data_IF_627987417981
#
_entry.id   IF_627987417981
#
_cell.length_a   1.000
_cell.length_b   1.000
_cell.length_c   1.000
_cell.angle_alpha   90.00
_cell.angle_beta   90.00
_cell.angle_gamma   90.00
#
_symmetry.space_group_name_H-M   'P 1'
#
loop_
_entity.id
_entity.type
_entity.pdbx_description
1 polymer ?
#
# COMPACT_ATOMS: atom_id res chain seq x y z
N UNK A 1 0.26 -34.12 7.18
CA UNK A 1 0.70 -32.82 6.95
C UNK A 1 -0.18 -31.22 7.22
N UNK A 2 0.29 -31.07 8.22
CA UNK A 2 -0.16 -30.31 8.97
C UNK A 2 -0.53 -28.46 8.85
N UNK A 3 -1.65 -28.03 8.98
CA UNK A 3 -2.07 -27.10 8.54
C UNK A 3 -1.65 -25.74 9.34
N UNK A 4 -0.64 -24.81 8.70
CA UNK A 4 -0.21 -23.83 9.71
C UNK A 4 -1.49 -23.05 10.26
N UNK A 5 -2.31 -23.24 10.61
CA UNK A 5 -3.43 -22.06 10.66
C UNK A 5 -4.53 -22.98 11.89
N UNK A 6 -3.93 -23.88 12.60
CA UNK A 6 -4.62 -24.36 13.93
C UNK A 6 -4.17 -24.20 15.24
N UNK A 7 -3.19 -23.40 15.05
CA UNK A 7 -2.06 -23.10 16.53
C UNK A 7 -2.81 -21.13 16.46
N UNK A 8 -4.30 -20.83 16.94
CA UNK A 8 -4.50 -19.69 17.57
C UNK A 8 -5.95 -20.14 17.71
N UNK A 9 -6.53 -20.20 19.03
CA UNK A 9 -8.28 -20.23 19.01
C UNK A 9 -8.92 -19.15 18.81
N UNK A 10 -9.12 -19.20 17.62
CA UNK A 10 -10.20 -18.49 16.89
C UNK A 10 -11.52 -18.48 16.95
N UNK A 11 -11.70 -18.84 18.55
CA UNK A 11 -13.21 -18.40 18.96
C UNK A 11 -13.78 -17.37 18.37
N UNK A 12 -14.87 -18.31 16.61
CA UNK A 12 -15.59 -17.35 15.93
C UNK A 12 -16.38 -16.28 17.42
N UNK A 13 -16.00 -14.98 17.05
CA UNK A 13 -17.06 -14.50 18.26
C UNK A 13 -17.28 -13.80 17.53
N UNK A 14 -18.68 -14.18 17.44
CA UNK A 14 -20.23 -13.54 17.27
C UNK A 14 -19.97 -12.23 17.98
N UNK A 15 -20.09 -11.21 16.56
CA UNK A 15 -20.76 -9.76 17.27
C UNK A 15 -19.07 -8.86 17.07
N UNK A 16 -18.24 -9.35 16.70
CA UNK A 16 -16.66 -8.58 16.36
C UNK A 16 -16.63 -8.27 15.08
N UNK A 17 -16.59 -6.85 14.79
CA UNK A 17 -16.64 -6.22 13.44
C UNK A 17 -15.11 -7.10 12.48
N UNK A 18 -14.95 -7.12 11.89
CA UNK A 18 -13.51 -7.14 10.96
C UNK A 18 -12.67 -6.04 11.02
N UNK A 19 -13.46 -4.92 11.36
CA UNK A 19 -12.29 -3.24 11.47
C UNK A 19 -11.81 -3.76 13.35
N UNK A 20 -12.56 -4.49 13.60
CA UNK A 20 -12.54 -4.64 15.51
C UNK A 20 -11.06 -5.82 15.36
N UNK A 21 -11.29 -6.55 14.68
CA UNK A 21 -10.49 -7.89 14.44
C UNK A 21 -9.21 -7.48 14.19
N UNK A 22 -9.13 -6.67 12.89
CA UNK A 22 -7.65 -6.05 12.39
C UNK A 22 -6.87 -5.29 12.72
N UNK A 23 -7.70 -4.04 14.10
CA UNK A 23 -7.26 -2.93 14.42
C UNK A 23 -6.65 -3.93 15.84
N UNK A 24 -7.04 -5.10 16.47
CA UNK A 24 -6.51 -5.78 17.44
C UNK A 24 -5.50 -6.82 16.87
N UNK A 25 -5.41 -7.27 15.84
CA UNK A 25 -4.13 -7.62 15.43
C UNK A 25 -3.11 -6.90 14.61
N UNK A 26 -3.40 -5.90 14.42
CA UNK A 26 -2.50 -5.00 13.70
C UNK A 26 -0.65 -4.40 15.08
N UNK A 27 -1.33 -4.31 16.33
CA UNK A 27 -0.25 -3.75 16.94
C UNK A 27 0.92 -4.91 17.10
N UNK A 28 0.37 -6.59 16.69
CA UNK A 28 0.90 -7.79 16.63
C UNK A 28 2.02 -7.99 15.53
N UNK A 29 1.64 -7.14 14.39
CA UNK A 29 2.35 -6.98 13.30
C UNK A 29 3.62 -6.27 13.31
N UNK A 30 3.61 -5.27 14.00
CA UNK A 30 4.62 -4.46 14.24
C UNK A 30 5.83 -4.39 14.72
N UNK A 31 7.07 -3.92 14.04
CA UNK A 31 7.84 -4.26 14.58
C UNK A 31 8.22 -3.23 15.45
N UNK A 32 9.71 -3.19 16.65
CA UNK A 32 9.46 -1.94 17.61
C UNK A 32 9.41 -0.87 16.96
N UNK A 33 9.68 0.09 16.30
CA UNK A 33 9.63 1.10 16.05
C UNK A 33 8.50 1.97 15.40
N UNK A 34 7.68 0.97 15.38
CA UNK A 34 6.59 1.04 14.45
C UNK A 34 5.40 1.20 15.33
N UNK A 35 5.80 0.11 16.58
CA UNK A 35 5.22 -0.56 17.73
C UNK A 35 4.82 0.66 18.44
N UNK A 36 5.90 1.41 18.71
CA UNK A 36 5.94 2.69 19.72
C UNK A 36 5.47 4.09 19.29
N UNK A 37 5.28 4.08 17.61
CA UNK A 37 4.82 5.18 17.09
C UNK A 37 3.20 4.74 17.28
N UNK A 38 3.10 3.88 17.69
CA UNK A 38 1.66 3.85 17.52
C UNK A 38 0.91 3.74 18.55
N UNK A 39 1.26 3.49 19.27
CA UNK A 39 1.25 4.00 20.99
C UNK A 39 1.71 5.49 21.28
N UNK A 40 1.77 6.10 20.33
CA UNK A 40 1.74 7.81 20.51
C UNK A 40 0.46 8.31 19.82
N UNK A 41 -0.45 7.60 19.24
CA UNK A 41 -1.38 8.31 18.70
C UNK A 41 -2.35 8.26 19.64
N UNK A 42 -3.42 9.79 19.22
CA UNK A 42 -4.07 10.12 20.47
C UNK A 42 -5.46 9.21 20.60
N UNK A 43 -6.26 8.62 21.63
CA UNK A 43 -6.86 8.14 22.05
C UNK A 43 -8.26 8.56 21.12
N UNK A 44 -8.96 7.67 20.27
CA UNK A 44 -10.07 7.89 19.55
C UNK A 44 -9.95 8.13 17.74
N UNK A 45 -8.53 8.45 17.74
CA UNK A 45 -7.61 8.61 16.86
C UNK A 45 -7.80 8.09 15.65
N UNK A 46 -7.66 6.62 15.81
CA UNK A 46 -7.93 5.45 14.55
C UNK A 46 -9.59 5.15 15.19
N UNK A 47 -10.74 5.25 14.28
CA UNK A 47 -11.83 4.37 14.83
C UNK A 47 -12.30 3.19 13.84
N UNK A 48 -11.72 3.03 12.63
CA UNK A 48 -11.76 1.96 11.44
C UNK A 48 -10.47 1.57 10.95
N UNK A 49 -10.28 0.34 10.35
CA UNK A 49 -9.20 -0.37 9.62
C UNK A 49 -8.38 0.64 9.14
N UNK A 50 -9.89 1.53 8.04
CA UNK A 50 -8.90 2.56 6.95
C UNK A 50 -8.38 3.36 7.36
N UNK A 51 -9.07 4.14 8.77
CA UNK A 51 -8.23 5.52 9.31
C UNK A 51 -6.32 4.72 9.82
N UNK A 52 -6.50 3.40 10.80
CA UNK A 52 -5.03 2.59 10.99
C UNK A 52 -4.20 2.87 9.71
N UNK A 53 -4.85 2.03 8.66
CA UNK A 53 -4.00 1.87 7.30
C UNK A 53 -3.10 3.51 6.66
N UNK A 54 -4.64 4.57 6.73
CA UNK A 54 -4.12 5.91 6.13
C UNK A 54 -2.91 6.38 7.60
N UNK A 55 -3.05 6.54 8.62
CA UNK A 55 -2.22 7.17 9.49
C UNK A 55 -0.81 6.51 9.74
N UNK A 56 -0.70 5.15 9.09
CA UNK A 56 0.31 4.03 8.86
C UNK A 56 1.25 4.95 7.91
N UNK A 57 0.19 4.59 6.93
CA UNK A 57 1.42 5.03 5.47
C UNK A 57 1.33 7.06 6.07
N UNK A 58 0.75 7.57 6.03
CA UNK A 58 1.42 8.80 6.00
C UNK A 58 2.53 8.86 7.43
N UNK A 59 3.16 8.43 8.18
CA UNK A 59 3.80 8.25 9.09
C UNK A 59 5.12 6.86 8.72
N UNK A 60 5.15 6.03 7.92
CA UNK A 60 6.49 5.11 7.21
C UNK A 60 6.63 5.33 5.86
N UNK A 61 5.51 5.76 5.40
CA UNK A 61 5.78 6.07 3.98
C UNK A 61 6.06 7.43 3.69
N UNK A 62 7.48 8.12 2.79
CA UNK A 62 7.37 9.48 2.68
C UNK A 62 6.58 9.95 1.93
N UNK A 63 6.19 11.15 2.02
CA UNK A 63 5.33 11.56 0.96
C UNK A 63 5.84 12.10 -0.07
N UNK A 64 7.59 12.43 0.13
CA UNK A 64 8.23 12.59 -0.73
C UNK A 64 8.69 11.29 -2.18
N UNK A 65 8.73 10.10 -1.67
CA UNK A 65 8.85 8.66 -2.26
C UNK A 65 6.92 8.78 -3.08
N UNK A 66 6.05 9.01 -2.08
CA UNK A 66 5.37 8.86 -3.42
C UNK A 66 4.57 9.50 -4.19
N UNK A 67 4.87 10.90 -3.90
CA UNK A 67 4.67 12.26 -4.29
C UNK A 67 5.46 11.55 -6.00
N UNK A 68 7.22 11.86 -5.90
CA UNK A 68 7.80 11.28 -6.79
C UNK A 68 7.11 9.85 -7.77
N UNK A 69 6.97 8.61 -7.36
CA UNK A 69 6.30 7.72 -7.64
C UNK A 69 5.10 8.20 -8.63
N UNK A 70 4.36 8.96 -8.03
CA UNK A 70 3.30 9.68 -8.96
C UNK A 70 3.39 10.52 -9.66
N UNK A 71 4.30 10.83 -9.78
CA UNK A 71 5.21 12.22 -10.85
C UNK A 71 6.07 11.61 -11.97
N UNK A 72 6.64 10.19 -11.60
CA UNK A 72 7.03 9.47 -12.48
C UNK A 72 6.19 8.87 -13.76
N UNK A 73 4.71 8.19 -12.60
CA UNK A 73 3.46 7.71 -13.28
C UNK A 73 3.04 8.38 -14.04
N UNK A 74 2.58 9.95 -13.69
CA UNK A 74 1.77 10.95 -14.34
C UNK A 74 2.64 11.56 -15.52
N UNK A 75 3.53 11.54 -15.66
CA UNK A 75 5.08 12.15 -16.45
C UNK A 75 5.23 10.90 -17.79
N UNK A 76 4.47 9.72 -17.13
CA UNK A 76 5.44 8.68 -18.48
C UNK A 76 5.74 8.80 -19.51
N UNK A 77 6.92 8.80 -19.91
CA UNK A 77 7.35 8.47 -21.41
C UNK A 77 8.29 7.59 -21.97
N UNK A 78 7.82 7.04 -22.66
CA UNK A 78 9.05 5.82 -23.19
C UNK A 78 10.49 6.76 -23.62
N UNK A 79 11.25 6.17 -23.44
CA UNK A 79 12.48 7.18 -24.30
C UNK A 79 13.27 6.89 -24.97
N UNK A 80 13.50 7.66 -25.81
CA UNK A 80 14.09 8.03 -27.29
C UNK A 80 15.25 6.58 -27.05
N UNK A 81 14.95 5.21 -27.65
CA UNK A 81 15.93 4.28 -28.22
C UNK A 81 15.49 3.03 -26.88
N UNK A 82 14.78 3.34 -25.86
CA UNK A 82 14.03 2.30 -25.14
C UNK A 82 12.75 1.31 -25.79
N UNK A 83 13.38 0.07 -25.33
CA UNK A 83 12.38 -0.75 -26.30
C UNK A 83 10.84 -0.80 -25.13
N UNK A 84 10.05 -1.01 -25.89
CA UNK A 84 8.53 -0.55 -25.14
C UNK A 84 8.47 -1.92 -24.39
N UNK A 85 9.04 -3.43 -24.28
CA UNK A 85 9.36 -4.10 -23.53
C UNK A 85 10.17 -3.06 -21.76
N UNK A 86 11.08 -2.77 -22.32
CA UNK A 86 11.70 -1.97 -21.24
C UNK A 86 11.18 -0.98 -20.40
N UNK A 87 10.23 -0.43 -21.54
CA UNK A 87 9.25 0.99 -20.85
C UNK A 87 8.05 0.40 -19.80
N UNK A 88 7.63 -0.62 -20.51
CA UNK A 88 6.57 -1.60 -19.88
C UNK A 88 7.00 -2.14 -18.29
N UNK A 89 8.31 -2.49 -18.47
CA UNK A 89 8.78 -3.11 -16.98
C UNK A 89 8.85 -2.07 -16.42
N UNK A 90 9.66 -0.89 -16.52
CA UNK A 90 9.78 0.31 -15.62
C UNK A 90 8.47 1.12 -15.05
N UNK A 91 7.56 0.99 -15.97
CA UNK A 91 6.01 1.58 -15.25
C UNK A 91 5.57 0.63 -15.08
N UNK A 92 5.73 -0.90 -14.40
CA UNK A 92 5.06 -1.72 -13.34
C UNK A 92 5.90 -1.69 -12.74
N UNK A 93 7.03 -1.27 -12.20
CA UNK A 93 8.33 -0.73 -11.31
C UNK A 93 7.87 0.13 -10.46
N UNK A 94 6.85 1.25 -11.15
CA UNK A 94 6.05 2.23 -10.36
C UNK A 94 5.75 1.61 -9.98
N UNK A 95 4.65 0.94 -10.41
CA UNK A 95 3.26 0.19 -9.24
C UNK A 95 3.57 -0.32 -8.43
N UNK A 96 4.56 -1.32 -8.47
CA UNK A 96 5.42 -1.81 -7.04
C UNK A 96 5.76 -1.03 -6.03
N UNK A 97 6.62 -0.25 -6.23
CA UNK A 97 6.92 0.45 -5.29
C UNK A 97 6.84 1.35 -4.72
N UNK A 98 5.11 1.75 -4.98
CA UNK A 98 4.45 2.73 -4.30
C UNK A 98 2.86 1.60 -4.54
N UNK A 99 2.38 0.89 -3.87
CA UNK A 99 0.81 -0.01 -4.32
C UNK A 99 0.06 1.18 -3.25
N UNK A 100 0.02 1.75 -2.67
CA UNK A 100 -1.21 3.05 -2.36
C UNK A 100 -0.82 4.67 -2.78
N UNK A 101 -0.26 4.36 -4.80
CA UNK A 101 0.08 5.03 -5.38
C UNK A 101 -2.15 5.80 -6.01
N UNK A 102 -2.22 5.56 -5.52
CA UNK A 102 -3.62 6.19 -5.75
C UNK A 102 -4.40 6.21 -7.35
N UNK A 103 -3.96 5.44 -8.16
CA UNK A 103 -3.95 5.63 -9.13
C UNK A 103 -5.19 4.64 -9.87
N UNK A 104 -6.08 4.07 -10.35
CA UNK A 104 -7.08 3.33 -11.37
C UNK A 104 -6.48 2.46 -12.64
N UNK A 105 -6.58 1.62 -12.69
CA UNK A 105 -6.16 0.47 -13.56
C UNK A 105 -6.29 1.24 -14.96
N UNK A 106 -7.39 2.19 -15.18
CA UNK A 106 -7.60 3.05 -16.19
C UNK A 106 -6.83 4.08 -16.32
N UNK A 107 -6.64 4.91 -15.11
CA UNK A 107 -5.49 5.68 -14.96
C UNK A 107 -4.28 5.30 -15.45
N UNK A 108 -3.90 4.38 -15.42
CA UNK A 108 -2.25 3.32 -15.43
C UNK A 108 -2.43 3.20 -16.66
N UNK A 109 -3.35 2.93 -17.53
CA UNK A 109 -3.45 1.99 -18.61
C UNK A 109 -3.63 3.28 -19.77
N UNK A 110 -3.82 4.27 -19.24
CA UNK A 110 -4.35 5.75 -20.65
C UNK A 110 -2.42 5.89 -20.09
N UNK A 111 -2.00 5.98 -19.25
CA UNK A 111 -0.76 6.74 -19.41
C UNK A 111 0.00 6.34 -19.71
N UNK A 112 -0.04 5.04 -19.62
CA UNK A 112 0.99 3.59 -20.51
C UNK A 112 0.64 4.24 -21.87
N UNK A 113 -0.48 4.00 -22.76
CA UNK A 113 -0.60 3.95 -23.47
C UNK A 113 -0.60 5.76 -24.81
N UNK A 114 -0.68 6.75 -23.83
CA UNK A 114 -0.18 8.13 -24.20
C UNK A 114 1.36 8.15 -24.25
N UNK A 115 2.28 7.17 -22.87
CA UNK A 115 3.59 7.91 -23.35
C UNK A 115 4.38 7.09 -23.90
N UNK A 116 3.53 5.76 -24.67
CA UNK A 116 4.54 4.78 -25.54
C UNK A 116 4.60 5.49 -26.76
N UNK A 117 6.61 5.55 -27.56
CA UNK A 117 6.51 6.11 -28.75
C UNK A 117 5.60 5.17 -30.15
N UNK A 118 5.11 5.82 -31.28
CA UNK A 118 4.91 5.13 -32.04
C UNK A 118 5.46 3.77 -32.45
#
# INVERSE_FOLDING_TARGET
>A
MENPLDHCGLTKINGVSEDDFKLRQFPLSLGDKTHQWEKTLPQGSITSWDDCKKAFLAKFFSNTQTSHIGNEISRFTQKNREAFSAAWERFKLYSTQCPHHGFSNKSLLSTLYRGVLP
#
